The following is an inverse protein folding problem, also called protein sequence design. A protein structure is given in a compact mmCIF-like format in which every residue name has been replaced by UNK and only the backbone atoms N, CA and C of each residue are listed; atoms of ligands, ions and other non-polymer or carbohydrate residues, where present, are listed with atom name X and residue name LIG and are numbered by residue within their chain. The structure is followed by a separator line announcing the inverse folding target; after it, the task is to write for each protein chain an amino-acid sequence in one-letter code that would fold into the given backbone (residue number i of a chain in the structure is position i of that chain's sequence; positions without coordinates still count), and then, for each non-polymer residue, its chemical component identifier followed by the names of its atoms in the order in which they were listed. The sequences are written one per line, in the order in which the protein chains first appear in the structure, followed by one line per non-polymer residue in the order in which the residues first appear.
data_IF_258356057034
#
_entry.id   IF_258356057034
#
_cell.length_a   1.000
_cell.length_b   1.000
_cell.length_c   1.000
_cell.angle_alpha   90.00
_cell.angle_beta   90.00
_cell.angle_gamma   90.00
#
_symmetry.space_group_name_H-M   'P 1'
#
loop_
_entity.id
_entity.type
_entity.pdbx_description
1 polymer ?
#
# COMPACT_ATOMS: atom_id res chain seq x y z
N UNK A 1 -17.13 -15.10 -7.19
CA UNK A 1 -16.47 -15.49 -5.66
C UNK A 1 -16.51 -14.72 -5.03
N UNK A 2 -17.41 -15.17 -3.43
CA UNK A 2 -17.13 -14.51 -2.58
C UNK A 2 -16.29 -14.40 -1.91
N UNK A 3 -15.37 -12.86 -1.64
CA UNK A 3 -14.18 -12.76 -0.86
C UNK A 3 -14.30 -13.01 0.50
N UNK A 4 -15.39 -12.68 1.21
CA UNK A 4 -15.71 -12.25 2.53
C UNK A 4 -15.46 -10.97 3.24
N UNK A 5 -15.61 -9.89 2.32
CA UNK A 5 -14.92 -8.66 2.92
C UNK A 5 -16.15 -7.85 2.55
N UNK A 6 -17.26 -7.98 2.31
CA UNK A 6 -18.38 -7.13 2.56
C UNK A 6 -18.66 -6.72 3.86
N UNK A 7 -18.80 -5.53 3.98
CA UNK A 7 -19.24 -4.98 5.36
C UNK A 7 -17.62 -4.63 6.14
N UNK A 8 -16.70 -5.07 5.86
CA UNK A 8 -15.38 -4.74 6.92
C UNK A 8 -15.02 -3.52 6.38
N UNK A 9 -14.52 -3.19 7.55
CA UNK A 9 -13.66 -1.72 6.86
C UNK A 9 -11.90 -1.90 6.41
N UNK A 10 -11.96 -1.26 5.65
CA UNK A 10 -10.91 -0.65 4.71
C UNK A 10 -9.88 0.89 4.67
N UNK A 11 -9.28 0.34 5.39
CA UNK A 11 -8.36 2.16 5.11
C UNK A 11 -7.06 2.13 3.99
N UNK A 12 -7.54 2.71 3.65
CA UNK A 12 -6.34 2.54 1.80
C UNK A 12 -5.66 4.13 2.42
N UNK A 13 -4.45 3.50 2.36
CA UNK A 13 -3.43 4.99 2.06
C UNK A 13 -3.04 5.40 0.92
N UNK A 14 -2.78 6.57 1.36
CA UNK A 14 -2.06 7.45 0.15
C UNK A 14 -3.25 7.20 -1.65
N UNK A 15 -4.43 7.14 -1.67
CA UNK A 15 -5.34 6.51 -2.09
C UNK A 15 -6.27 7.59 -3.40
N UNK A 16 -5.18 9.10 -3.18
CA UNK A 16 -6.05 10.09 -4.29
C UNK A 16 -6.01 9.66 -5.61
N UNK A 17 -4.85 8.80 -6.21
CA UNK A 17 -4.77 8.35 -7.42
C UNK A 17 -3.71 7.05 -7.27
N UNK A 18 -3.33 6.67 -8.65
CA UNK A 18 -2.78 5.43 -8.65
C UNK A 18 -2.90 3.46 -8.28
N UNK A 19 -1.89 3.26 -7.63
CA UNK A 19 -2.28 2.09 -7.41
C UNK A 19 -3.29 2.08 -6.21
N UNK A 20 -3.14 2.61 -5.22
CA UNK A 20 -4.04 2.87 -4.17
C UNK A 20 -5.51 3.37 -4.60
N UNK A 21 -5.54 4.04 -5.30
CA UNK A 21 -7.11 4.40 -5.70
C UNK A 21 -7.50 3.33 -6.22
N UNK A 22 -6.74 2.49 -7.03
CA UNK A 22 -7.30 1.20 -8.21
C UNK A 22 -7.93 0.47 -6.47
N UNK A 23 -7.02 -0.08 -5.79
CA UNK A 23 -6.94 -1.02 -4.64
C UNK A 23 -8.28 -0.15 -3.64
N UNK A 24 -8.27 0.69 -3.43
CA UNK A 24 -9.54 1.21 -2.62
C UNK A 24 -10.79 0.85 -3.39
N UNK A 25 -11.05 1.04 -4.93
CA UNK A 25 -12.27 1.11 -6.16
C UNK A 25 -12.37 -0.77 -5.93
N UNK A 26 -11.39 -1.55 -5.81
CA UNK A 26 -11.99 -3.10 -6.13
C UNK A 26 -12.33 -3.38 -4.48
N UNK A 27 -11.76 -3.14 -3.45
CA UNK A 27 -12.20 -3.53 -1.84
C UNK A 27 -13.51 -2.74 -2.24
N UNK A 28 -14.01 -1.49 -2.44
CA UNK A 28 -15.33 -0.53 -2.65
C UNK A 28 -16.39 -1.46 -3.58
N UNK A 29 -16.00 -1.88 -4.64
CA UNK A 29 -16.80 -2.95 -5.10
C UNK A 29 -16.99 -4.57 -4.60
N UNK A 30 -16.33 -5.25 -3.99
CA UNK A 30 -17.13 -5.94 -2.85
C UNK A 30 -17.35 -5.95 -1.85
N UNK A 31 -18.06 -4.67 -1.37
CA UNK A 31 -18.67 -4.31 -0.15
C UNK A 31 -18.22 -4.14 0.48
N UNK A 32 -16.36 -3.49 1.05
CA UNK A 32 -15.68 -3.16 1.96
C UNK A 32 -16.26 -1.55 2.12
N UNK A 33 -16.64 -1.11 3.41
CA UNK A 33 -16.48 0.02 3.66
C UNK A 33 -15.06 1.07 3.79
N UNK A 34 -14.43 1.76 3.00
CA UNK A 34 -13.77 2.29 2.29
C UNK A 34 -12.94 3.49 2.83
N UNK A 35 -12.12 3.74 3.37
CA UNK A 35 -11.76 5.28 4.08
C UNK A 35 -10.21 5.20 3.34
N UNK A 36 -10.30 6.30 2.33
CA UNK A 36 -8.83 6.51 1.46
C UNK A 36 -8.43 7.75 2.53
N UNK A 37 -7.16 8.00 2.33
CA UNK A 37 -6.46 9.32 2.37
C UNK A 37 -5.82 9.62 1.19
N UNK A 38 -5.23 11.72 1.43
CA UNK A 38 -4.69 12.19 0.55
C UNK A 38 -3.97 13.37 1.14
N UNK A 39 -3.19 14.08 0.88
CA UNK A 39 -2.94 15.87 1.23
C UNK A 39 -3.47 16.75 0.88
N UNK A 40 -4.13 16.19 -0.58
CA UNK A 40 -4.87 17.54 -1.19
C UNK A 40 -6.63 17.15 -1.01
N UNK A 41 -6.77 18.24 -0.94
CA UNK A 41 -8.58 18.36 -0.36
C UNK A 41 -9.54 17.75 -1.71
N UNK A 42 -8.99 18.85 -3.12
CA UNK A 42 -9.76 18.38 -3.86
C UNK A 42 -9.84 16.98 -4.99
N UNK A 43 -8.68 16.89 -4.62
CA UNK A 43 -7.84 15.34 -5.14
C UNK A 43 -8.20 13.87 -4.29
N UNK A 44 -8.48 14.10 -2.84
CA UNK A 44 -9.13 13.05 -2.31
C UNK A 44 -10.88 12.82 -2.28
N UNK A 45 -11.20 14.27 -2.27
CA UNK A 45 -12.73 14.01 -2.42
C UNK A 45 -13.25 13.79 -3.87
N UNK A 46 -12.45 13.96 -4.55
CA UNK A 46 -12.82 13.71 -5.91
C UNK A 46 -12.30 11.86 -6.33
N UNK A 47 -11.21 11.39 -5.16
CA UNK A 47 -11.40 9.85 -5.59
C UNK A 47 -12.22 9.21 -5.00
N UNK A 48 -12.17 9.42 -3.89
CA UNK A 48 -13.27 8.86 -2.73
C UNK A 48 -15.01 8.82 -3.79
N UNK A 49 -15.13 10.39 -4.42
CA UNK A 49 -16.53 10.12 -4.95
C UNK A 49 -16.03 9.33 -6.79
N UNK A 50 -15.11 9.12 -6.82
CA UNK A 50 -15.01 8.20 -8.29
C UNK A 50 -15.08 6.90 -7.92
N UNK A 51 -14.37 6.51 -6.67
CA UNK A 51 -14.24 4.66 -5.96
C UNK A 51 -15.61 4.63 -5.61
N UNK A 52 -16.67 5.74 -5.49
CA UNK A 52 -18.19 5.19 -4.77
C UNK A 52 -18.45 4.34 -3.99
N UNK A 53 -19.54 3.87 -3.11
CA UNK A 53 -19.61 2.80 -2.52
C UNK A 53 -19.94 2.91 -0.66
N UNK A 54 -19.82 4.85 -1.39
CA UNK A 54 -19.85 5.48 0.18
C UNK A 54 -18.53 5.78 1.05
N UNK A 55 -17.58 5.80 -0.20
CA UNK A 55 -16.06 5.74 0.76
C UNK A 55 -15.91 7.51 0.90
N UNK A 56 -15.09 7.31 2.09
CA UNK A 56 -14.82 8.01 2.74
C UNK A 56 -13.12 8.75 3.11
N UNK A 57 -13.16 10.18 2.24
CA UNK A 57 -11.72 10.84 2.30
C UNK A 57 -11.64 11.67 3.54
N UNK A 58 -10.06 11.38 4.26
CA UNK A 58 -9.59 11.81 4.76
C UNK A 58 -8.00 12.71 4.24
N UNK A 59 -8.23 13.88 4.43
CA UNK A 59 -6.89 14.65 4.43
C UNK A 59 -6.01 14.81 5.61
N UNK A 60 -4.83 13.32 5.15
CA UNK A 60 -3.78 13.44 5.94
C UNK A 60 -2.66 13.23 5.34
N UNK A 61 -1.23 13.87 5.28
CA UNK A 61 -0.27 13.14 5.08
C UNK A 61 0.55 12.28 5.61
N UNK A 62 0.65 10.59 4.98
CA UNK A 62 1.31 9.75 5.30
C UNK A 62 2.61 9.78 5.17
N UNK A 63 3.41 10.87 4.95
CA UNK A 63 4.76 10.80 4.78
C UNK A 63 5.66 10.89 5.77
N UNK A 64 5.14 10.12 6.77
CA UNK A 64 6.24 10.10 8.19
C UNK A 64 5.08 9.00 9.40
N UNK A 65 5.71 8.95 10.05
CA UNK A 65 5.31 7.71 11.28
C UNK A 65 4.16 8.73 12.14
N UNK A 66 3.85 9.95 12.34
CA UNK A 66 3.27 10.59 12.87
C UNK A 66 1.83 10.56 12.00
N UNK A 67 1.93 10.88 11.23
CA UNK A 67 0.64 10.86 9.40
C UNK A 67 0.19 9.55 9.49
N UNK A 68 1.16 8.50 9.13
CA UNK A 68 0.72 7.05 9.56
C UNK A 68 0.01 6.82 10.48
N UNK A 69 0.16 6.84 11.88
CA UNK A 69 -0.57 6.68 13.16
C UNK A 69 -2.06 7.26 12.76
N UNK A 70 -2.13 9.00 13.10
CA UNK A 70 -3.42 9.72 12.45
C UNK A 70 -4.21 8.70 11.90
N UNK A 71 -3.62 8.82 10.13
CA UNK A 71 -4.48 8.20 9.29
C UNK A 71 -5.14 7.19 9.57
N UNK A 72 -4.55 6.07 10.48
CA UNK A 72 -5.09 4.55 10.97
C UNK A 72 -6.43 5.12 12.45
N UNK A 73 -6.26 5.90 13.45
CA UNK A 73 -6.69 6.95 14.10
C UNK A 73 -8.35 7.00 13.57
N UNK A 74 -7.97 8.10 12.68
CA UNK A 74 -9.44 8.82 11.96
C UNK A 74 -10.03 7.80 11.17
N UNK A 75 -9.23 6.94 10.58
CA UNK A 75 -10.15 5.60 9.81
C UNK A 75 -10.64 4.76 10.45
N UNK A 76 -10.22 4.52 11.63
CA UNK A 76 -11.08 3.82 12.95
C UNK A 76 -12.29 4.81 13.77
N UNK A 77 -12.13 5.61 13.44
CA UNK A 77 -13.18 6.74 14.42
C UNK A 77 -14.58 6.83 13.01
N UNK A 78 -13.92 6.63 11.99
CA UNK A 78 -14.98 6.15 11.25
C UNK A 78 -15.60 5.11 10.95
N UNK A 79 -15.12 3.97 10.61
CA UNK A 79 -14.98 2.62 10.56
C UNK A 79 -15.53 1.59 11.94
N UNK A 80 -15.20 2.52 12.68
CA UNK A 80 -15.28 1.70 14.08
C UNK A 80 -14.29 0.62 14.01
N UNK A 81 -13.45 0.07 13.22
CA UNK A 81 -12.66 -0.95 13.19
C UNK A 81 -11.89 -0.98 11.84
N UNK A 82 -10.75 -1.25 12.04
CA UNK A 82 -9.97 -0.99 10.66
C UNK A 82 -9.74 -2.75 10.74
N UNK A 83 -10.28 -3.47 9.48
CA UNK A 83 -10.00 -5.11 9.16
C UNK A 83 -8.97 -5.63 8.36
N UNK A 84 -9.25 -4.48 7.43
CA UNK A 84 -8.40 -4.26 6.25
C UNK A 84 -7.40 -3.33 5.55
N UNK A 85 -6.43 -3.04 6.14
CA UNK A 85 -5.19 -1.99 5.80
C UNK A 85 -4.10 -2.07 4.83
N UNK A 86 -4.68 -1.05 3.79
CA UNK A 86 -3.54 -1.10 2.68
C UNK A 86 -2.86 -0.02 2.61
N UNK A 87 -1.65 0.21 3.31
CA UNK A 87 -0.31 0.34 3.48
C UNK A 87 0.37 1.23 1.72
N UNK A 88 0.31 2.40 1.92
CA UNK A 88 0.73 2.94 0.52
C UNK A 88 1.73 4.22 0.78
N UNK A 89 2.26 4.89 -0.28
CA UNK A 89 2.68 6.41 0.15
C UNK A 89 3.22 6.64 -0.89
N UNK A 90 3.68 7.72 -1.28
CA UNK A 90 4.27 8.63 -1.99
C UNK A 90 6.02 7.75 -2.53
N UNK A 91 6.32 7.82 -3.79
CA UNK A 91 7.83 7.63 -4.22
C UNK A 91 8.85 8.72 -3.71
N UNK A 92 9.68 8.65 -3.45
CA UNK A 92 10.77 9.66 -2.93
C UNK A 92 11.57 10.15 -4.55
N UNK A 93 12.52 11.60 -4.47
CA UNK A 93 12.60 11.69 -5.66
C UNK A 93 13.77 10.90 -6.39
N UNK A 94 13.76 10.43 -7.57
CA UNK A 94 14.86 9.52 -8.35
C UNK A 94 16.20 10.29 -8.33
N UNK A 95 17.36 9.33 -8.13
CA UNK A 95 19.02 9.43 -8.30
C UNK A 95 19.65 8.37 -7.81
N UNK A 96 20.56 8.34 -8.31
CA UNK A 96 21.84 7.25 -8.28
C UNK A 96 22.81 7.89 -6.84
N UNK A 97 23.40 6.33 -6.05
CA UNK A 97 24.37 6.92 -5.24
C UNK A 97 25.14 8.41 -5.00
N UNK A 98 25.62 8.65 -6.75
CA UNK A 98 26.41 9.97 -6.47
C UNK A 98 26.00 10.98 -6.19
N UNK A 99 24.95 10.97 -7.00
CA UNK A 99 23.74 12.36 -6.88
C UNK A 99 22.80 12.72 -6.23
N UNK A 100 22.78 11.60 -5.12
CA UNK A 100 21.71 11.79 -3.94
C UNK A 100 22.35 11.83 -2.24
N UNK A 101 21.95 13.05 -2.22
CA UNK A 101 22.84 14.01 -1.22
C UNK A 101 22.31 13.43 0.73
N UNK A 102 23.27 13.23 1.60
CA UNK A 102 23.33 12.12 2.83
C UNK A 102 21.98 12.48 3.02
N UNK A 103 21.37 13.74 3.44
CA UNK A 103 20.29 14.19 4.20
C UNK A 103 18.84 13.97 3.31
N UNK A 104 18.87 13.61 2.40
CA UNK A 104 18.01 13.50 1.65
C UNK A 104 17.35 12.01 2.34
N UNK A 105 18.19 11.03 2.89
CA UNK A 105 17.66 9.45 3.44
C UNK A 105 16.69 9.62 4.13
N UNK A 106 16.95 10.17 5.49
CA UNK A 106 16.22 10.33 5.97
C UNK A 106 14.10 10.44 5.94
N UNK A 107 14.05 11.89 5.05
CA UNK A 107 12.62 12.29 4.54
C UNK A 107 12.27 10.47 3.44
N UNK A 108 13.40 10.09 3.13
CA UNK A 108 12.71 8.48 2.13
C UNK A 108 12.49 7.75 3.42
N UNK A 109 12.91 7.57 4.07
CA UNK A 109 12.95 6.23 5.35
C UNK A 109 11.48 6.41 6.19
N UNK A 110 11.41 7.98 6.65
CA UNK A 110 10.26 8.47 7.06
C UNK A 110 9.48 7.78 6.17
N UNK A 111 8.74 8.21 5.03
CA UNK A 111 8.00 8.16 3.91
C UNK A 111 7.45 6.47 3.62
N UNK A 112 8.59 6.46 3.19
CA UNK A 112 8.60 4.30 3.04
C UNK A 112 8.65 3.26 3.64
N UNK A 113 9.29 3.83 5.38
CA UNK A 113 9.45 2.45 6.02
C UNK A 113 8.56 3.34 7.03
N UNK A 114 8.87 4.85 7.95
CA UNK A 114 8.39 4.68 9.29
C UNK A 114 6.93 4.69 9.15
N UNK A 115 6.17 5.26 8.07
CA UNK A 115 5.03 5.83 8.08
C UNK A 115 4.05 4.20 7.97
N UNK A 116 4.85 3.29 7.43
CA UNK A 116 4.22 1.73 7.09
C UNK A 116 4.23 1.50 8.21
N UNK A 117 5.31 1.22 9.17
CA UNK A 117 5.57 0.97 10.90
C UNK A 117 4.63 1.52 11.81
N UNK A 118 4.44 2.41 11.42
CA UNK A 118 3.49 3.46 12.48
C UNK A 118 2.14 3.01 11.84
N UNK A 119 1.41 2.97 10.84
CA UNK A 119 0.25 2.34 10.16
C UNK A 119 0.05 1.04 10.75
N UNK A 120 1.34 -0.11 10.83
CA UNK A 120 0.73 -1.34 11.50
C UNK A 120 0.52 -1.10 12.83
N UNK A 121 1.72 -0.74 13.72
CA UNK A 121 1.99 -0.47 14.80
C UNK A 121 -0.03 -0.24 15.50
N UNK A 122 -0.34 1.03 14.68
CA UNK A 122 -1.77 1.87 15.25
C UNK A 122 -2.75 0.51 15.11
N UNK A 123 -2.94 -0.62 13.97
CA UNK A 123 -4.05 -1.19 13.06
C UNK A 123 -3.66 -2.23 13.91
N UNK A 124 -2.97 -3.16 13.80
CA UNK A 124 -2.56 -5.01 13.91
C UNK A 124 -2.99 -5.16 15.30
N UNK A 125 -2.40 -4.48 16.79
CA UNK A 125 -3.38 -4.84 18.05
C UNK A 125 -4.49 -5.06 17.97
N UNK A 126 -5.07 -4.35 17.73
CA UNK A 126 -6.47 -4.44 17.38
C UNK A 126 -6.95 -5.81 16.75
N UNK A 127 -6.50 -5.91 15.39
CA UNK A 127 -6.70 -6.90 14.90
C UNK A 127 -6.68 -8.33 15.24
N UNK A 128 -5.22 -8.26 16.15
CA UNK A 128 -4.65 -9.02 16.37
C UNK A 128 -5.97 -10.13 17.96
N UNK A 129 -6.47 -9.03 18.41
CA UNK A 129 -7.45 -8.90 19.63
C UNK A 129 -8.62 -9.29 18.81
N UNK A 130 -9.20 -9.38 17.54
CA UNK A 130 -10.48 -9.60 17.04
C UNK A 130 -10.66 -10.92 15.95
N UNK A 131 -9.09 -11.73 16.23
CA UNK A 131 -8.57 -12.39 15.75
C UNK A 131 -8.87 -12.31 13.98
N UNK A 132 -8.77 -11.25 13.66
CA UNK A 132 -8.96 -10.93 11.84
C UNK A 132 -8.63 -9.72 11.67
N UNK A 133 -7.52 -9.82 10.31
CA UNK A 133 -7.00 -8.52 10.31
C UNK A 133 -5.92 -8.87 8.76
N UNK A 134 -6.03 -8.13 8.19
CA UNK A 134 -5.48 -8.47 6.43
C UNK A 134 -4.14 -7.02 6.41
N UNK A 135 -3.51 -7.43 6.24
CA UNK A 135 -2.19 -6.19 5.71
C UNK A 135 -1.88 -6.37 4.37
N UNK A 136 -2.14 -5.65 3.41
CA UNK A 136 -1.17 -5.89 2.28
C UNK A 136 -0.74 -3.88 1.99
N UNK A 137 0.83 -4.30 1.99
CA UNK A 137 1.98 -3.06 1.89
C UNK A 137 2.25 -3.01 0.59
N UNK A 138 1.54 -2.14 -0.26
CA UNK A 138 1.97 -1.52 -1.93
C UNK A 138 3.54 -1.46 -1.79
N UNK A 139 4.69 -2.13 -2.34
CA UNK A 139 5.68 -1.92 -2.08
C UNK A 139 6.33 -1.70 -3.61
N UNK A 140 7.11 -2.45 -4.07
CA UNK A 140 7.68 -1.96 -5.29
C UNK A 140 8.74 -3.42 -5.85
N UNK A 141 8.73 -3.80 -7.32
CA UNK A 141 9.74 -4.94 -7.81
C UNK A 141 11.10 -4.45 -6.97
N UNK A 142 11.28 -3.18 -6.97
CA UNK A 142 12.92 -2.62 -7.09
C UNK A 142 13.14 -3.27 -5.34
N UNK A 143 12.19 -4.07 -4.89
CA UNK A 143 13.09 -4.57 -3.63
C UNK A 143 13.49 -5.47 -3.75
N UNK A 144 13.33 -6.19 -4.84
CA UNK A 144 14.04 -7.70 -5.37
C UNK A 144 15.05 -7.48 -6.33
N UNK A 145 14.87 -6.33 -6.91
CA UNK A 145 16.01 -6.00 -8.70
C UNK A 145 15.97 -4.39 -8.54
N UNK A 146 16.91 -3.73 -7.77
CA UNK A 146 17.18 -2.24 -7.13
C UNK A 146 17.39 -2.04 -8.57
N UNK A 147 16.84 -0.67 -8.71
CA UNK A 147 16.77 -0.10 -9.93
C UNK A 147 17.73 1.20 -9.99
N UNK A 148 18.86 1.28 -11.07
CA UNK A 148 19.82 2.37 -10.74
C UNK A 148 19.60 3.83 -10.01
N UNK A 149 18.21 4.17 -10.63
CA UNK A 149 18.18 5.77 -10.42
C UNK A 149 17.14 5.50 -8.90
N UNK A 150 16.74 4.34 -8.30
CA UNK A 150 16.15 5.05 -7.35
C UNK A 150 16.72 4.53 -5.73
N UNK A 151 17.55 5.14 -5.53
CA UNK A 151 18.55 4.80 -4.37
C UNK A 151 17.44 4.85 -3.11
N UNK A 152 17.12 5.97 -2.99
CA UNK A 152 16.61 6.41 -1.67
C UNK A 152 14.89 5.29 -1.78
N UNK A 153 14.58 4.87 -2.70
CA UNK A 153 13.41 3.79 -2.73
C UNK A 153 13.80 2.49 -2.60
N UNK A 154 14.74 2.17 -3.32
CA UNK A 154 15.83 0.31 -3.04
C UNK A 154 16.31 0.78 -1.02
N UNK A 155 16.30 1.77 -1.16
CA UNK A 155 16.68 1.79 0.32
C UNK A 155 15.39 1.62 1.16
N UNK A 156 14.56 2.28 1.44
CA UNK A 156 13.61 2.33 2.31
C UNK A 156 12.78 1.14 2.50
N UNK A 157 12.39 0.59 0.80
CA UNK A 157 11.68 -0.24 0.77
C UNK A 157 12.19 -1.78 0.99
N UNK A 158 13.40 -1.62 0.87
CA UNK A 158 13.95 -3.47 1.44
C UNK A 158 13.97 -3.41 2.99
N UNK A 159 14.38 -1.92 3.47
CA UNK A 159 13.85 -2.39 5.03
C UNK A 159 12.25 -2.62 5.40
N UNK A 160 11.52 -1.78 5.08
CA UNK A 160 10.24 -2.62 4.82
C UNK A 160 9.71 -3.34 4.41
N UNK A 161 10.09 -4.11 3.58
CA UNK A 161 10.24 -5.60 3.15
C UNK A 161 10.16 -6.60 4.36
N UNK A 162 11.16 -5.74 4.78
CA UNK A 162 12.08 -6.98 6.16
C UNK A 162 11.29 -6.95 7.50
N UNK A 163 10.79 -5.78 7.56
CA UNK A 163 9.77 -5.27 8.75
C UNK A 163 8.56 -5.67 8.37
N UNK A 164 7.91 -6.56 7.26
CA UNK A 164 6.62 -6.76 6.99
C UNK A 164 6.95 -8.23 7.36
N UNK A 165 8.02 -8.95 6.90
CA UNK A 165 8.14 -10.37 7.04
C UNK A 165 8.11 -10.61 8.70
N UNK A 166 8.83 -10.19 9.28
CA UNK A 166 8.93 -10.16 10.74
C UNK A 166 7.40 -9.91 11.24
N UNK A 167 6.93 -9.20 11.01
CA UNK A 167 5.49 -9.00 11.61
C UNK A 167 4.35 -10.16 11.68
N UNK A 168 4.78 -10.63 9.80
CA UNK A 168 3.80 -12.19 9.58
C UNK A 168 4.12 -13.19 10.09
N UNK A 169 5.45 -13.06 10.86
CA UNK A 169 5.49 -14.28 11.91
C UNK A 169 5.36 -14.24 13.18
N UNK A 170 5.12 -13.20 13.85
CA UNK A 170 5.02 -12.53 14.79
C UNK A 170 3.14 -12.76 15.13
N UNK A 171 2.54 -12.49 14.19
CA UNK A 171 1.33 -12.12 14.09
C UNK A 171 0.86 -13.63 13.56
N UNK A 172 1.51 -15.12 13.51
CA UNK A 172 1.36 -15.91 12.59
C UNK A 172 0.20 -16.95 13.67
N UNK A 173 -1.07 -17.22 13.28
CA UNK A 173 -1.94 -17.82 14.00
C UNK A 173 -2.82 -17.04 14.63
N UNK A 174 -2.97 -15.74 14.70
CA UNK A 174 -3.88 -15.02 15.04
C UNK A 174 -4.84 -14.18 14.43
N UNK A 175 -5.32 -14.92 13.62
CA UNK A 175 -6.18 -14.59 12.23
C UNK A 175 -6.22 -13.42 11.60
N UNK A 176 -4.45 -12.98 12.00
CA UNK A 176 -3.68 -12.06 10.84
C UNK A 176 -2.91 -12.16 9.45
N UNK A 177 -3.16 -11.87 8.94
CA UNK A 177 -2.49 -11.69 7.32
C UNK A 177 -1.41 -10.56 7.47
N UNK A 178 -0.27 -10.82 7.32
CA UNK A 178 1.01 -9.44 6.60
C UNK A 178 1.38 -9.97 5.31
N UNK A 179 1.02 -9.01 4.08
CA UNK A 179 1.60 -9.47 2.67
C UNK A 179 1.76 -8.36 2.20
N UNK A 180 3.06 -8.14 1.11
CA UNK A 180 3.40 -6.87 0.30
C UNK A 180 3.16 -7.45 -0.84
N UNK A 181 2.76 -6.65 -1.79
CA UNK A 181 2.45 -6.78 -3.13
C UNK A 181 3.42 -5.60 -4.10
N UNK A 182 4.48 -6.29 -5.13
CA UNK A 182 5.89 -5.71 -5.26
C UNK A 182 4.85 -4.99 -7.19
N UNK A 183 4.82 -3.93 -7.37
CA UNK A 183 4.31 -3.42 -8.78
C UNK A 183 5.45 -3.32 -9.48
N UNK A 184 5.33 -3.79 -10.83
CA UNK A 184 6.45 -3.52 -11.89
C UNK A 184 5.56 -1.74 -12.47
N UNK A 185 5.99 -1.59 -13.83
CA UNK A 185 5.44 -0.07 -14.35
C UNK A 185 3.61 -0.74 -14.60
N UNK A 186 2.86 0.19 -13.84
CA UNK A 186 1.66 0.33 -14.44
C UNK A 186 1.65 1.65 -14.79
N UNK A 187 0.33 1.93 -15.57
CA UNK A 187 -0.36 2.98 -16.11
C UNK A 187 -1.09 4.50 -15.21
N UNK A 188 -0.07 4.57 -14.42
CA UNK A 188 0.13 5.54 -12.87
C UNK A 188 0.82 6.88 -13.26
N UNK A 189 0.31 8.15 -12.48
CA UNK A 189 0.89 9.34 -12.36
C UNK A 189 2.14 9.34 -12.25
N UNK A 190 2.61 8.55 -11.00
CA UNK A 190 3.73 7.97 -11.14
C UNK A 190 4.50 8.07 -12.25
N UNK A 191 4.82 6.69 -12.88
CA UNK A 191 5.23 6.02 -14.05
C UNK A 191 5.42 7.61 -15.06
N UNK A 192 4.68 8.37 -15.39
CA UNK A 192 4.25 9.36 -15.90
C UNK A 192 5.55 10.19 -15.71
N UNK A 193 5.35 10.49 -14.19
CA UNK A 193 6.52 11.55 -13.41
C UNK A 193 7.94 11.12 -13.84
N UNK A 194 7.81 9.40 -14.06
CA UNK A 194 9.53 9.37 -13.49
C UNK A 194 9.92 8.93 -14.90
N UNK A 195 8.99 8.57 -16.21
CA UNK A 195 9.40 8.13 -17.11
C UNK A 195 8.77 9.10 -18.47
N UNK A 196 8.11 10.43 -17.83
CA UNK A 196 7.08 10.98 -19.21
C UNK A 196 5.97 10.28 -19.61
N UNK A 197 5.39 10.84 -20.70
CA UNK A 197 3.98 10.64 -21.36
C UNK A 197 4.43 9.38 -22.88
N UNK A 198 5.85 9.34 -22.83
CA UNK A 198 5.94 8.05 -23.69
C UNK A 198 5.30 7.03 -23.23
N UNK A 199 4.56 6.35 -24.45
CA UNK A 199 3.89 4.85 -24.40
C UNK A 199 4.98 4.04 -23.63
N UNK A 200 5.08 3.25 -22.69
CA UNK A 200 5.85 1.71 -22.38
C UNK A 200 4.96 0.88 -22.72
N UNK A 201 5.44 -0.02 -23.62
CA UNK A 201 4.44 -1.70 -24.15
C UNK A 201 4.88 -2.26 -22.51
N UNK A 202 3.66 -3.13 -22.67
CA UNK A 202 3.97 -4.04 -21.46
C UNK A 202 3.82 -3.30 -20.27
N UNK A 203 3.01 -1.90 -20.06
CA UNK A 203 2.68 -1.87 -18.71
C UNK A 203 1.53 -2.33 -18.26
N UNK A 204 1.22 -2.78 -16.81
CA UNK A 204 0.10 -3.14 -16.00
C UNK A 204 -1.19 -2.13 -15.85
N UNK A 205 -3.17 -2.58 -16.12
CA UNK A 205 -3.81 -1.79 -15.90
C UNK A 205 -3.48 -1.59 -13.95
N UNK A 206 -3.89 -0.17 -13.26
CA UNK A 206 -3.95 -0.73 -11.97
C UNK A 206 -5.35 -0.82 -11.64
N UNK A 207 -6.18 -1.01 -12.31
CA UNK A 207 -7.42 -1.70 -11.53
C UNK A 207 -7.32 -3.62 -11.80
N UNK A 208 -6.13 -4.22 -12.96
CA UNK A 208 -6.24 -5.08 -12.52
C UNK A 208 -4.80 -5.83 -10.92
N UNK A 209 -4.32 -4.67 -10.75
CA UNK A 209 -3.43 -4.24 -9.53
C UNK A 209 -4.60 -4.39 -8.43
N UNK A 210 -5.39 -3.36 -8.25
CA UNK A 210 -6.12 -3.71 -7.52
C UNK A 210 -6.94 -4.65 -7.41
N UNK A 211 -7.58 -5.66 -8.10
CA UNK A 211 -8.10 -7.18 -8.07
C UNK A 211 -7.00 -7.88 -6.51
N UNK A 212 -6.13 -7.75 -7.31
CA UNK A 212 -5.05 -8.75 -6.44
C UNK A 212 -4.47 -8.00 -5.03
N UNK A 213 -4.78 -6.93 -4.66
CA UNK A 213 -4.77 -6.66 -3.11
C UNK A 213 -5.75 -7.01 -2.66
N UNK A 214 -6.97 -7.02 -3.38
CA UNK A 214 -8.27 -7.67 -3.06
C UNK A 214 -8.71 -8.63 -2.35
N UNK A 215 -7.97 -9.77 -3.52
CA UNK A 215 -7.87 -10.95 -3.19
C UNK A 215 -7.16 -11.19 -1.71
N UNK A 216 -5.86 -10.90 -1.77
CA UNK A 216 -5.23 -11.03 -0.57
C UNK A 216 -5.88 -10.39 0.69
N UNK A 217 -6.80 -9.18 0.64
CA UNK A 217 -7.83 -8.70 1.61
C UNK A 217 -8.49 -10.14 2.16
N UNK A 218 -8.92 -11.02 1.36
CA UNK A 218 -10.13 -12.22 1.36
C UNK A 218 -9.93 -13.13 2.78
N UNK A 219 -10.86 -13.69 2.61
CA UNK A 219 -10.89 -15.05 3.53
C UNK A 219 -10.46 -15.95 2.83
N UNK A 220 -10.06 -16.03 1.45
CA UNK A 220 -9.91 -16.79 0.42
C UNK A 220 -8.29 -17.09 1.00
N UNK A 221 -7.60 -15.77 1.03
CA UNK A 221 -6.40 -15.70 1.19
C UNK A 221 -5.61 -15.84 2.83
N UNK A 222 -6.77 -16.28 3.69
CA UNK A 222 -6.23 -16.50 5.06
C UNK A 222 -4.78 -17.82 5.36
N UNK A 223 -4.55 -18.31 4.77
CA UNK A 223 -3.71 -19.10 4.55
C UNK A 223 -2.26 -18.59 3.81
N UNK A 224 -2.21 -16.82 3.18
CA UNK A 224 -1.15 -16.62 2.87
C UNK A 224 -0.72 -15.36 3.47
N UNK A 225 0.35 -15.55 4.25
CA UNK A 225 0.63 -14.45 4.94
C UNK A 225 2.56 -14.10 4.77
N UNK A 226 3.28 -13.31 4.99
CA UNK A 226 5.03 -13.06 5.08
C UNK A 226 5.18 -13.24 3.19
N UNK A 227 3.89 -13.39 2.62
CA UNK A 227 4.87 -13.13 1.36
C UNK A 227 4.94 -11.75 0.16
N UNK A 228 5.75 -12.02 -0.43
CA UNK A 228 5.85 -10.68 -1.69
C UNK A 228 5.49 -11.01 -2.96
N UNK A 229 4.66 -10.25 -3.12
CA UNK A 229 4.07 -11.01 -4.87
C UNK A 229 3.93 -10.10 -5.71
N UNK A 230 5.06 -10.47 -7.11
CA UNK A 230 4.99 -9.73 -7.98
C UNK A 230 3.74 -9.76 -8.37
N UNK A 231 3.91 -8.29 -9.38
CA UNK A 231 2.04 -7.75 -10.17
C UNK A 231 3.38 -7.03 -11.16
N UNK A 232 3.92 -7.68 -11.79
CA UNK A 232 4.88 -6.91 -12.76
C UNK A 232 5.32 -7.02 -14.35
N UNK A 233 4.16 -8.19 -14.84
CA UNK A 233 4.39 -8.54 -16.04
C UNK A 233 5.01 -9.64 -16.80
N UNK A 234 5.90 -9.78 -15.65
CA UNK A 234 7.17 -10.95 -15.69
C UNK A 234 8.53 -9.93 -16.31
N UNK A 235 8.64 -8.75 -15.38
CA UNK A 235 10.21 -7.95 -15.29
C UNK A 235 10.70 -8.17 -14.76
N UNK A 236 10.67 -9.28 -13.16
CA UNK A 236 11.65 -9.83 -12.37
C UNK A 236 12.38 -10.48 -12.93
N UNK A 237 13.23 -10.93 -13.30
CA UNK A 237 14.35 -11.63 -14.02
C UNK A 237 14.96 -13.12 -12.99
N UNK A 238 14.98 -12.83 -11.65
CA UNK A 238 15.42 -13.96 -10.91
C UNK A 238 14.25 -14.85 -10.83
N UNK A 239 14.66 -16.46 -10.31
CA UNK A 239 13.86 -17.49 -9.66
C UNK A 239 13.37 -17.30 -8.46
N UNK A 240 14.39 -16.48 -7.87
CA UNK A 240 13.96 -16.61 -5.86
C UNK A 240 14.73 -14.95 -5.05
#
# INVERSE_FOLDING_TARGET
MDLGISGRGAAVAAASSGLGRASARALAAEGARVVICGRDRGRVDEAAADIGGGCVPIVCDVSDGEGGTRFVREATEVLGTVDLLVTNGGGPPPGTFAETALDAYPAAIDMNLMAVVAMCKAAVPSMVEREFGRVVSITSLAVRQPMANLILSNTARAGVTGMLKTLAREVAGSGVTVNSVQPGLHRTPRVTQLYGDAPQDGMGDPDDFGQIVTFLCSEQARFLTGAQIHVDGGAYQALL
#
